data_IF_221556760934
#
_entry.id   IF_221556760934
#
_cell.length_a   1.000
_cell.length_b   1.000
_cell.length_c   1.000
_cell.angle_alpha   90.00
_cell.angle_beta   90.00
_cell.angle_gamma   90.00
#
_symmetry.space_group_name_H-M   'P 1'
#
loop_
_entity.id
_entity.type
_entity.pdbx_description
1 polymer ?
#
# COMPACT_ATOMS: atom_id res chain seq x y z
N UNK A 1 -13.71 -16.60 -3.97
CA UNK A 1 -12.64 -15.94 -3.81
C UNK A 1 -11.60 -16.48 -4.74
N UNK A 2 -11.18 -15.47 -5.73
CA UNK A 2 -10.06 -16.27 -6.68
C UNK A 2 -9.06 -16.51 -5.92
N UNK A 3 -8.09 -17.62 -6.54
CA UNK A 3 -7.33 -18.12 -6.21
C UNK A 3 -5.74 -16.54 -5.97
N UNK A 4 -6.07 -15.99 -7.02
CA UNK A 4 -5.15 -14.59 -7.09
C UNK A 4 -5.78 -14.12 -5.89
N UNK A 5 -6.88 -13.80 -5.22
CA UNK A 5 -6.81 -12.80 -4.12
C UNK A 5 -6.58 -13.49 -2.61
N UNK A 6 -6.60 -14.32 -3.07
CA UNK A 6 -6.43 -14.89 -1.59
C UNK A 6 -4.83 -15.09 -1.16
N UNK A 7 -4.13 -15.19 -2.31
CA UNK A 7 -2.58 -15.10 -2.42
C UNK A 7 -2.05 -13.51 -1.88
N UNK A 8 -2.89 -12.79 -2.74
CA UNK A 8 -2.84 -11.53 -2.68
C UNK A 8 -3.16 -10.80 -1.03
N UNK A 9 -3.60 -11.49 -0.21
CA UNK A 9 -4.35 -11.17 0.81
C UNK A 9 -3.33 -11.46 1.80
N UNK A 10 -2.92 -13.17 2.02
CA UNK A 10 -1.91 -13.77 2.51
C UNK A 10 -0.54 -12.85 2.33
N UNK A 11 -0.05 -12.68 1.30
CA UNK A 11 1.19 -11.76 1.19
C UNK A 11 1.14 -10.44 1.82
N UNK A 12 -0.07 -9.14 1.33
CA UNK A 12 0.08 -8.41 1.93
C UNK A 12 -0.16 -8.45 3.63
N UNK A 13 -0.53 -9.34 4.24
CA UNK A 13 -0.60 -9.50 6.02
C UNK A 13 0.30 -9.94 6.42
N UNK A 14 1.28 -10.82 5.54
CA UNK A 14 2.91 -11.33 5.84
C UNK A 14 3.56 -10.29 5.87
N UNK A 15 3.42 -9.28 4.70
CA UNK A 15 3.91 -8.50 4.63
C UNK A 15 3.85 -6.99 5.37
N UNK A 16 2.80 -6.89 5.98
CA UNK A 16 2.05 -5.44 6.93
C UNK A 16 2.63 -6.07 8.19
N UNK A 17 2.69 -6.94 8.82
CA UNK A 17 3.13 -7.99 9.91
C UNK A 17 4.93 -7.85 10.10
N UNK A 18 5.17 -7.73 8.80
CA UNK A 18 6.73 -7.73 9.01
C UNK A 18 7.28 -6.54 9.16
N UNK A 19 6.91 -5.40 8.00
CA UNK A 19 6.99 -4.58 8.16
C UNK A 19 6.49 -3.54 9.30
N UNK A 20 5.61 -4.13 9.98
CA UNK A 20 5.19 -3.25 11.58
C UNK A 20 6.12 -3.74 12.56
N UNK A 21 7.08 -5.09 12.26
CA UNK A 21 7.77 -5.70 13.59
C UNK A 21 9.02 -5.43 13.49
N UNK A 22 9.26 -5.41 12.16
CA UNK A 22 10.53 -5.21 11.56
C UNK A 22 10.88 -3.79 10.68
N UNK A 23 9.95 -2.77 10.55
CA UNK A 23 10.11 -1.81 9.66
C UNK A 23 10.34 -0.45 10.54
N UNK A 24 10.73 0.45 10.14
CA UNK A 24 11.16 1.64 10.33
C UNK A 24 9.82 2.62 10.69
N UNK A 25 9.89 4.15 10.87
CA UNK A 25 8.43 5.14 10.98
C UNK A 25 8.23 5.23 9.33
N UNK A 26 9.04 4.99 8.53
CA UNK A 26 8.85 4.92 6.99
C UNK A 26 7.60 3.91 6.69
N UNK A 27 8.30 2.31 6.81
CA UNK A 27 7.66 0.97 6.89
C UNK A 27 5.98 1.54 7.22
N UNK A 28 6.15 1.41 8.54
CA UNK A 28 5.13 1.39 9.43
C UNK A 28 4.17 2.23 8.46
N UNK A 29 4.68 3.99 8.06
CA UNK A 29 3.45 4.91 7.84
C UNK A 29 3.29 4.24 6.28
N UNK A 30 3.58 3.55 5.79
CA UNK A 30 3.36 2.81 4.03
C UNK A 30 2.49 1.89 4.87
N UNK A 31 2.45 1.00 6.18
CA UNK A 31 1.61 -0.17 6.27
C UNK A 31 0.16 0.68 6.64
N UNK A 32 -0.12 1.96 7.79
CA UNK A 32 -1.02 2.61 7.34
C UNK A 32 -1.49 3.20 6.40
N UNK A 33 -0.54 3.46 5.77
CA UNK A 33 -1.58 4.13 4.36
C UNK A 33 -2.16 3.17 3.57
N UNK A 34 -1.83 2.19 3.09
CA UNK A 34 -2.08 0.81 3.01
C UNK A 34 -3.57 0.00 2.84
N UNK A 35 -3.54 0.04 4.79
CA UNK A 35 -5.11 -0.50 5.33
C UNK A 35 -6.24 0.77 5.81
N UNK A 36 -5.27 1.76 5.59
CA UNK A 36 -6.65 3.04 5.74
C UNK A 36 -7.53 2.44 4.41
N UNK A 37 -6.08 2.77 3.61
CA UNK A 37 -6.91 2.90 1.76
C UNK A 37 -7.74 1.51 1.68
N UNK A 38 -7.31 0.24 2.33
CA UNK A 38 -8.32 -0.91 1.88
C UNK A 38 -9.23 -0.39 3.22
N UNK A 39 -9.36 -0.11 4.12
CA UNK A 39 -11.11 0.00 4.40
C UNK A 39 -11.55 1.02 3.71
N UNK A 40 -11.33 1.91 3.40
CA UNK A 40 -11.80 3.62 2.55
C UNK A 40 -12.56 2.44 1.36
N UNK A 41 -11.49 1.80 0.97
CA UNK A 41 -11.90 1.11 -0.38
C UNK A 41 -13.32 0.33 -0.33
N UNK A 42 -13.29 -0.40 1.03
CA UNK A 42 -14.29 -1.31 1.15
C UNK A 42 -15.96 -0.42 1.64
N UNK A 43 -15.50 0.93 2.45
CA UNK A 43 -16.31 1.47 2.86
C UNK A 43 -16.85 2.32 1.97
N UNK A 44 -16.19 2.65 0.57
CA UNK A 44 -16.35 3.42 -0.83
C UNK A 44 -16.98 2.43 -2.05
N UNK A 45 -17.25 0.97 -1.66
CA UNK A 45 -17.28 0.24 -2.57
C UNK A 45 -19.13 0.22 -3.72
N UNK A 46 -20.00 0.91 -2.62
CA UNK A 46 -21.21 1.46 -3.27
C UNK A 46 -21.12 2.63 -4.56
N UNK A 47 -19.79 3.30 -4.20
CA UNK A 47 -20.06 4.35 -4.97
C UNK A 47 -19.28 4.66 -6.04
N UNK A 48 -20.66 4.30 -6.87
CA UNK A 48 -20.59 4.34 -8.85
C UNK A 48 -20.98 5.35 -9.33
N UNK A 49 -20.53 5.81 -10.61
CA UNK A 49 -21.19 6.91 -11.51
C UNK A 49 -21.29 6.01 -12.52
N UNK A 50 -22.43 5.98 -13.00
CA UNK A 50 -22.57 5.32 -14.93
C UNK A 50 -21.76 4.34 -14.94
N UNK A 51 -21.67 3.00 -13.75
CA UNK A 51 -20.72 1.71 -13.39
C UNK A 51 -19.32 2.26 -13.66
N UNK A 52 -18.62 3.40 -13.62
CA UNK A 52 -17.34 4.09 -12.53
C UNK A 52 -17.31 3.75 -11.53
N UNK A 53 -16.08 2.97 -10.99
CA UNK A 53 -15.96 3.30 -9.47
C UNK A 53 -15.71 4.31 -9.27
N UNK A 54 -16.09 5.20 -8.75
CA UNK A 54 -15.71 6.69 -8.30
C UNK A 54 -14.98 6.71 -6.93
N UNK A 55 -15.69 5.90 -5.87
CA UNK A 55 -15.08 5.65 -4.73
C UNK A 55 -14.04 5.14 -4.59
N UNK A 56 -13.56 3.79 -5.61
CA UNK A 56 -12.12 3.52 -5.24
C UNK A 56 -11.42 4.25 -6.20
N UNK A 57 -11.56 4.80 -7.19
CA UNK A 57 -10.54 6.09 -7.47
C UNK A 57 -10.32 6.93 -7.10
N UNK A 58 -11.31 7.61 -6.34
CA UNK A 58 -10.76 8.95 -4.82
C UNK A 58 -9.79 8.33 -4.36
N UNK A 59 -9.95 7.48 -3.72
CA UNK A 59 -8.92 6.39 -2.60
C UNK A 59 -7.84 6.17 -3.15
N UNK A 60 -7.43 5.52 -4.62
CA UNK A 60 -6.05 5.92 -5.27
C UNK A 60 -5.76 6.62 -5.83
N UNK A 61 -6.45 8.01 -5.86
CA UNK A 61 -5.74 9.32 -5.98
C UNK A 61 -5.17 9.59 -4.37
N UNK A 62 -6.00 9.31 -3.32
CA UNK A 62 -5.21 9.85 -1.95
C UNK A 62 -3.83 9.14 -1.63
N UNK A 63 -4.07 7.63 -2.25
CA UNK A 63 -2.90 6.66 -2.39
C UNK A 63 -1.92 7.40 -2.87
N UNK A 64 -2.08 7.59 -4.04
CA UNK A 64 -1.00 8.06 -5.08
C UNK A 64 -0.63 9.84 -3.94
N UNK A 65 -0.99 10.84 -3.58
CA UNK A 65 -1.10 11.94 -2.83
C UNK A 65 0.25 11.33 -1.61
N UNK A 66 -0.11 10.72 -0.89
CA UNK A 66 -0.13 9.76 -0.18
C UNK A 66 1.48 9.79 -0.10
N UNK A 67 1.64 8.68 -0.98
CA UNK A 67 3.19 7.85 -1.77
C UNK A 67 3.80 8.79 -2.17
N UNK A 68 3.47 9.61 -2.68
CA UNK A 68 3.66 11.17 -3.36
C UNK A 68 4.84 11.83 -2.14
N UNK A 69 4.12 12.27 -1.65
CA UNK A 69 4.03 12.87 -0.12
C UNK A 69 5.25 12.15 0.72
N UNK A 70 5.30 10.76 0.83
CA UNK A 70 6.06 9.95 1.66
C UNK A 70 7.39 10.17 0.91
N UNK A 71 7.37 10.03 -0.64
CA UNK A 71 8.62 9.49 -1.18
C UNK A 71 9.56 11.24 -1.45
N UNK A 72 9.14 12.40 -1.08
CA UNK A 72 9.62 13.42 -1.05
C UNK A 72 10.13 13.71 0.29
N UNK A 73 9.67 13.14 1.32
CA UNK A 73 9.95 13.05 2.42
C UNK A 73 10.97 12.27 3.12
N UNK A 74 11.05 11.32 2.67
CA UNK A 74 11.36 10.29 3.08
C UNK A 74 12.67 9.44 1.64
N UNK A 75 14.01 9.50 2.41
CA UNK A 75 14.96 9.15 1.53
C UNK A 75 15.07 6.95 1.54
N UNK A 76 13.93 6.97 0.70
CA UNK A 76 13.99 5.45 0.75
C UNK A 76 13.29 4.82 -0.62
N UNK A 77 14.17 4.61 -1.35
CA UNK A 77 13.87 4.32 -2.63
C UNK A 77 12.68 3.22 -3.45
N UNK A 78 12.34 2.10 -2.25
CA UNK A 78 11.25 1.95 -2.41
C UNK A 78 9.68 2.56 -2.21
N UNK A 79 9.74 3.67 -1.62
CA UNK A 79 8.42 4.97 -1.61
C UNK A 79 8.52 5.37 -3.12
N UNK A 80 9.28 5.33 -3.78
CA UNK A 80 9.06 5.83 -5.04
C UNK A 80 8.68 4.62 -5.77
N UNK A 81 8.73 3.75 -5.74
CA UNK A 81 7.93 2.36 -5.96
C UNK A 81 6.75 2.16 -5.95
N UNK A 82 6.74 3.18 -5.14
CA UNK A 82 4.97 2.89 -4.52
C UNK A 82 4.13 3.61 -5.05
N UNK A 83 4.71 4.97 -4.76
CA UNK A 83 4.01 6.05 -5.83
C UNK A 83 4.20 5.51 -6.77
N UNK A 84 5.10 5.07 -7.96
CA UNK A 84 4.78 4.75 -9.87
C UNK A 84 3.71 3.71 -9.55
N UNK A 85 3.72 2.90 -8.49
CA UNK A 85 2.37 1.41 -8.45
C UNK A 85 0.90 2.38 -8.46
N UNK A 86 1.22 3.71 -7.82
CA UNK A 86 -0.22 4.47 -7.32
C UNK A 86 -0.68 5.27 -8.94
N UNK A 87 0.48 5.91 -9.33
CA UNK A 87 0.37 6.32 -10.07
C UNK A 87 0.06 5.77 -11.52
N UNK A 88 0.66 4.06 -11.63
CA UNK A 88 0.12 3.12 -12.91
C UNK A 88 -1.41 2.83 -12.56
N UNK A 89 -2.00 2.67 -11.14
CA UNK A 89 -3.24 2.29 -11.19
C UNK A 89 -4.28 4.10 -10.93
N UNK A 90 -3.65 4.94 -11.37
CA UNK A 90 -4.58 6.40 -12.21
C UNK A 90 -4.44 6.28 -13.24
N UNK A 91 -3.59 5.79 -14.63
CA UNK A 91 -3.49 4.85 -15.50
C UNK A 91 -4.84 3.99 -15.61
N UNK A 92 -4.63 3.50 -15.24
CA UNK A 92 -5.36 2.22 -15.28
C UNK A 92 -7.13 2.63 -14.97
N UNK A 93 -7.16 3.90 -14.14
CA UNK A 93 -8.38 4.17 -14.16
C UNK A 93 -8.79 5.19 -14.78
N UNK A 94 -8.00 6.17 -15.64
CA UNK A 94 -8.24 6.48 -16.59
C UNK A 94 -8.53 6.32 -18.16
N UNK A 95 -7.65 5.40 -18.30
CA UNK A 95 -7.85 3.98 -19.50
C UNK A 95 -9.29 3.55 -19.66
N UNK A 96 -9.90 2.92 -18.18
CA UNK A 96 -11.33 2.96 -18.04
C UNK A 96 -12.36 3.73 -18.19
N UNK A 97 -11.78 4.81 -17.58
CA UNK A 97 -12.56 6.21 -17.97
C UNK A 97 -12.92 6.82 -19.68
N UNK A 98 -11.71 6.61 -20.17
CA UNK A 98 -12.06 7.09 -21.60
C UNK A 98 -12.20 6.08 -22.42
N UNK A 99 -12.48 4.79 -22.19
CA UNK A 99 -12.77 3.72 -23.07
C UNK A 99 -14.05 2.92 -22.19
N UNK A 100 -15.39 3.64 -22.44
CA UNK A 100 -16.26 3.07 -21.61
C UNK A 100 -16.56 1.30 -21.95
N UNK A 101 -16.27 1.28 -23.12
CA UNK A 101 -16.58 -0.19 -23.38
C UNK A 101 -15.92 -1.29 -22.91
N UNK A 102 -14.43 -0.91 -22.36
CA UNK A 102 -13.47 -1.74 -21.35
C UNK A 102 -14.45 -2.31 -20.18
N UNK A 103 -15.00 -1.19 -19.88
CA UNK A 103 -16.17 -1.48 -18.59
C UNK A 103 -17.33 -2.67 -19.11
N UNK A 104 -17.91 -2.81 -20.27
CA UNK A 104 -18.95 -3.88 -20.49
C UNK A 104 -18.35 -4.98 -20.82
N UNK A 105 -16.95 -5.24 -21.45
CA UNK A 105 -16.39 -6.84 -21.97
C UNK A 105 -15.33 -6.99 -21.24
N UNK A 106 -14.59 -5.93 -21.14
CA UNK A 106 -13.15 -6.74 -20.37
C UNK A 106 -13.26 -6.01 -18.77
N UNK A 107 -14.07 -6.16 -17.56
CA UNK A 107 -13.97 -5.79 -16.17
C UNK A 107 -13.16 -6.30 -15.22
N UNK A 108 -12.91 -7.67 -15.98
CA UNK A 108 -11.87 -8.79 -15.46
C UNK A 108 -10.10 -8.53 -15.69
N UNK A 109 -10.25 -7.98 -16.38
CA UNK A 109 -8.81 -7.75 -17.12
C UNK A 109 -8.56 -6.67 -16.54
N UNK A 110 -9.22 -5.16 -16.52
CA UNK A 110 -9.02 -4.16 -15.51
C UNK A 110 -9.04 -4.21 -14.14
N UNK A 111 -9.68 -5.08 -13.16
CA UNK A 111 -9.87 -5.31 -11.92
C UNK A 111 -8.21 -6.48 -11.65
N UNK A 112 -8.16 -7.53 -12.41
CA UNK A 112 -6.62 -8.14 -12.26
C UNK A 112 -5.87 -7.43 -12.24
N UNK A 113 -5.68 -6.42 -13.21
CA UNK A 113 -4.52 -5.46 -13.48
C UNK A 113 -4.23 -4.62 -12.02
N UNK A 114 -5.46 -3.88 -11.83
CA UNK A 114 -5.24 -3.26 -10.59
C UNK A 114 -4.81 -3.67 -9.52
N UNK A 115 -5.18 -5.43 -8.77
CA UNK A 115 -4.92 -6.10 -8.12
C UNK A 115 -3.34 -6.25 -8.55
N UNK A 116 -2.86 -6.51 -9.45
CA UNK A 116 -1.58 -7.06 -9.89
C UNK A 116 -0.18 -6.10 -9.32
N UNK A 117 -1.32 -4.44 -10.14
CA UNK A 117 -0.19 -3.03 -9.38
C UNK A 117 -0.61 -3.28 -7.85
N UNK A 118 -1.19 -3.20 -7.30
CA UNK A 118 -1.63 -3.59 -5.67
C UNK A 118 -0.38 -4.28 -5.38
N UNK A 119 -0.33 -5.63 -5.37
CA UNK A 119 0.50 -6.50 -5.08
C UNK A 119 2.39 -6.06 -5.08
N UNK A 120 2.53 -5.33 -6.23
CA UNK A 120 3.48 -4.94 -6.79
C UNK A 120 3.77 -3.84 -5.77
N UNK A 121 3.20 -2.93 -5.26
CA UNK A 121 3.04 -1.86 -4.24
C UNK A 121 3.32 -2.63 -3.08
N UNK A 122 2.92 -3.61 -2.28
CA UNK A 122 3.04 -4.68 -1.29
C UNK A 122 4.44 -4.96 -1.56
N UNK A 123 5.33 -5.53 -2.32
CA UNK A 123 6.94 -5.94 -2.88
C UNK A 123 7.43 -5.35 -2.84
N UNK A 124 6.94 -3.63 -3.49
CA UNK A 124 7.84 -2.30 -2.81
C UNK A 124 7.82 -2.43 -1.19
N UNK A 125 7.07 -2.41 -0.68
CA UNK A 125 7.41 -2.72 1.14
C UNK A 125 8.03 -3.00 1.57
N UNK A 126 7.69 -4.54 1.01
CA UNK A 126 8.74 -5.83 1.41
C UNK A 126 10.09 -5.42 1.31
N UNK A 127 10.21 -5.12 -0.18
CA UNK A 127 11.95 -4.82 -0.12
C UNK A 127 12.22 -3.86 0.61
N UNK A 128 11.47 -2.72 0.82
CA UNK A 128 12.16 -1.48 2.00
C UNK A 128 12.22 -2.05 3.05
N UNK A 129 11.66 -3.06 3.72
CA UNK A 129 11.70 -3.67 4.97
C UNK A 129 13.07 -4.58 4.87
N UNK A 130 13.39 -5.62 3.41
CA UNK A 130 14.45 -6.29 3.17
C UNK A 130 15.32 -5.29 3.53
N UNK A 131 15.98 -4.41 2.66
CA UNK A 131 16.95 -3.31 2.43
C UNK A 131 17.61 -2.93 3.89
N UNK A 132 16.35 -2.66 4.91
CA UNK A 132 16.73 -1.60 6.14
C UNK A 132 16.95 -3.00 7.01
N UNK A 133 16.92 -4.13 6.68
CA UNK A 133 17.33 -5.07 7.67
C UNK A 133 19.19 -5.44 7.22
N UNK A 134 19.07 -6.00 6.18
CA UNK A 134 20.50 -6.38 5.16
C UNK A 134 21.54 -4.69 5.64
N UNK A 135 20.90 -3.61 5.79
CA UNK A 135 21.83 -2.22 5.87
C UNK A 135 21.72 -2.54 7.62
N UNK A 136 21.72 -3.42 8.15
CA UNK A 136 21.66 -4.05 10.13
C UNK A 136 20.51 -2.65 10.83
N UNK A 137 20.05 -2.11 9.99
CA UNK A 137 19.55 -0.83 11.11
C UNK A 137 18.50 -1.60 11.98
N UNK A 138 18.26 -0.83 13.05
CA UNK A 138 17.63 -1.15 14.37
C UNK A 138 15.99 -1.15 13.74
N UNK A 139 15.07 -2.04 14.51
CA UNK A 139 13.78 -1.33 14.34
C UNK A 139 13.25 -0.78 15.30
N UNK A 140 12.24 0.34 14.90
CA UNK A 140 11.43 0.94 16.18
C UNK A 140 10.82 0.39 16.99
N UNK A 141 10.23 -0.95 16.90
CA UNK A 141 9.90 -1.42 18.04
C UNK A 141 11.23 -2.01 19.17
N UNK A 142 12.13 -1.78 18.53
CA UNK A 142 13.30 -2.43 19.50
C UNK A 142 13.55 -1.15 20.44
N UNK A 143 13.61 -0.08 19.89
CA UNK A 143 14.11 1.47 20.66
C UNK A 143 12.90 1.53 21.61
N UNK A 144 11.97 1.35 21.37
CA UNK A 144 10.91 1.27 22.36
C UNK A 144 10.97 0.27 23.58
N UNK A 145 12.01 -0.36 23.69
CA UNK A 145 11.71 -1.73 24.43
C UNK A 145 12.75 -0.55 25.54
N UNK A 146 13.51 0.20 26.00
CA UNK A 146 14.30 0.56 26.65
C UNK A 146 14.51 1.24 27.57
N UNK A 147 13.03 2.17 27.52
CA UNK A 147 12.75 3.35 28.67
C UNK A 147 11.90 2.60 30.15
N UNK A 148 12.45 1.82 30.09
CA UNK A 148 12.11 1.32 32.27
C UNK A 148 13.42 2.04 32.62
N UNK A 149 12.71 2.72 33.70
CA UNK A 149 13.17 3.64 34.16
C UNK A 149 13.63 3.29 35.49
N UNK A 150 15.35 2.85 35.46
CA UNK A 150 16.40 2.04 36.58
C UNK A 150 15.38 3.08 38.01
N UNK A 151 14.19 2.47 38.80
CA UNK A 151 14.55 2.78 39.68
C UNK A 151 16.12 3.02 40.77
N UNK A 152 16.34 4.42 41.10
CA UNK A 152 16.98 4.50 41.91
C UNK A 152 16.67 4.05 43.10
N UNK A 153 17.21 2.59 43.66
CA UNK A 153 16.99 2.20 45.26
C UNK A 153 17.90 3.14 46.00
N UNK A 154 17.48 4.07 46.87
CA UNK A 154 17.71 4.50 48.10
C UNK A 154 17.46 3.54 49.44
#
# INVERSE_FOLDING_TARGET
>A
MAPFQLFFLLVSLAVFATAWLRGGHTERAGVVILVAAYVAAVMAYPVTLNGFRLGEAVIDVLVLVAFVWLALRRDRWWTFGAAACAALTMVAHAMVLLTPDLQLHHVRADVAARWGIGLLMVVCLAAGVLERWMAGEIAVSQQARWNTPRRSAT
#
